data_IF_166504339766
#
_entry.id   IF_166504339766
#
_cell.length_a   1.000
_cell.length_b   1.000
_cell.length_c   1.000
_cell.angle_alpha   90.00
_cell.angle_beta   90.00
_cell.angle_gamma   90.00
#
_symmetry.space_group_name_H-M   'P 1'
#
loop_
_entity.id
_entity.type
_entity.pdbx_description
1 polymer ?
#
# COMPACT_ATOMS: atom_id res chain seq x y z
N UNK A 1 23.94 -3.43 7.65
CA UNK A 1 24.75 -4.45 7.71
C UNK A 1 24.38 -5.45 8.96
N UNK A 2 24.06 -5.15 10.01
CA UNK A 2 23.69 -5.82 11.47
C UNK A 2 22.27 -6.72 10.96
N UNK A 3 21.24 -5.98 10.51
CA UNK A 3 20.22 -6.56 10.48
C UNK A 3 19.93 -7.81 9.17
N UNK A 4 21.21 -7.98 8.27
CA UNK A 4 21.26 -8.61 6.74
C UNK A 4 22.17 -10.09 7.68
N UNK A 5 23.47 -9.77 8.78
CA UNK A 5 24.36 -10.73 9.72
C UNK A 5 23.19 -11.23 10.46
N UNK A 6 22.03 -11.14 10.75
CA UNK A 6 21.56 -11.72 11.88
C UNK A 6 19.99 -12.29 11.26
N UNK A 7 20.16 -12.42 9.80
CA UNK A 7 19.23 -12.98 9.42
C UNK A 7 17.83 -12.57 8.85
N UNK A 8 17.79 -11.53 8.73
CA UNK A 8 16.62 -11.12 8.85
C UNK A 8 16.77 -9.90 7.73
N UNK A 9 15.68 -10.07 6.75
CA UNK A 9 15.06 -9.65 5.30
C UNK A 9 14.41 -8.53 5.34
N UNK A 10 15.15 -7.40 5.23
CA UNK A 10 14.60 -5.97 5.24
C UNK A 10 13.97 -5.71 4.14
N UNK A 11 12.61 -5.12 4.13
CA UNK A 11 11.46 -4.53 2.99
C UNK A 11 10.98 -3.25 3.04
N UNK A 12 11.50 -2.49 2.05
CA UNK A 12 10.71 -1.01 1.55
C UNK A 12 9.52 -1.27 0.88
N UNK A 13 8.26 0.01 0.84
CA UNK A 13 7.83 0.22 -0.42
C UNK A 13 8.15 0.65 -1.22
N UNK A 14 7.31 0.38 -2.17
CA UNK A 14 7.40 1.60 -3.52
C UNK A 14 6.63 2.05 -3.81
N UNK A 15 5.36 2.05 -3.52
CA UNK A 15 3.99 2.65 -3.60
C UNK A 15 3.51 3.12 -2.07
N UNK A 16 2.48 4.05 -2.44
CA UNK A 16 1.99 4.45 -0.78
C UNK A 16 0.65 5.04 -1.45
N UNK A 17 -0.77 4.75 -0.41
CA UNK A 17 -1.67 5.71 -0.40
C UNK A 17 -1.99 7.13 0.03
N UNK A 18 -0.90 7.56 0.95
CA UNK A 18 -0.40 8.95 1.67
C UNK A 18 -1.23 8.78 2.68
N UNK A 19 -2.00 7.41 3.34
CA UNK A 19 -2.58 7.33 4.59
C UNK A 19 -2.12 7.80 5.49
N UNK A 20 -0.79 8.05 5.68
CA UNK A 20 0.53 8.72 6.59
C UNK A 20 0.26 10.11 6.99
N UNK A 21 -0.38 10.54 5.88
CA UNK A 21 -0.26 11.93 5.89
C UNK A 21 -1.81 13.08 6.75
N UNK A 22 -2.27 11.96 7.17
CA UNK A 22 -3.39 13.07 8.27
C UNK A 22 -4.00 11.79 8.82
N UNK A 23 -5.21 12.12 9.97
CA UNK A 23 -6.11 11.43 10.18
C UNK A 23 -7.35 10.74 9.16
N UNK A 24 -7.72 9.75 9.31
CA UNK A 24 -9.18 9.60 8.32
C UNK A 24 -9.12 10.36 6.98
N UNK A 25 -7.79 10.04 6.25
CA UNK A 25 -7.77 11.12 5.14
C UNK A 25 -8.83 10.45 4.03
N UNK A 26 -9.83 11.33 2.90
CA UNK A 26 -11.05 10.92 2.31
C UNK A 26 -10.43 9.65 1.52
N UNK A 27 -11.20 8.32 1.80
CA UNK A 27 -11.20 7.49 0.62
C UNK A 27 -10.96 7.92 -0.97
N UNK A 28 -11.68 8.56 -1.78
CA UNK A 28 -11.04 9.08 -3.15
C UNK A 28 -9.50 9.63 -3.15
N UNK A 29 -9.24 10.30 -2.08
CA UNK A 29 -8.08 10.76 -2.17
C UNK A 29 -6.67 9.47 -2.33
N UNK A 30 -7.14 8.53 -0.99
CA UNK A 30 -5.88 7.20 -0.87
C UNK A 30 -6.18 6.70 -2.62
N UNK A 31 -7.42 6.52 -3.04
CA UNK A 31 -7.16 5.62 -4.45
C UNK A 31 -6.88 6.63 -5.42
N UNK A 32 -6.90 7.89 -5.31
CA UNK A 32 -6.54 8.72 -6.22
C UNK A 32 -4.64 8.38 -5.68
N UNK A 33 -4.18 8.87 -5.18
CA UNK A 33 -2.53 8.54 -4.76
C UNK A 33 -2.50 7.33 -5.23
N UNK A 34 -2.80 6.44 -4.67
CA UNK A 34 -2.84 4.94 -5.53
C UNK A 34 -2.33 4.61 -6.75
N UNK A 35 -3.86 4.96 -7.37
CA UNK A 35 -3.59 5.30 -9.21
C UNK A 35 -2.62 5.74 -9.95
N UNK A 36 -2.42 6.76 -9.15
CA UNK A 36 -1.20 8.30 -9.70
C UNK A 36 0.35 7.41 -8.88
N UNK A 37 0.16 6.40 -8.26
CA UNK A 37 1.21 6.09 -7.51
C UNK A 37 1.96 4.51 -8.01
N UNK A 38 1.09 3.80 -8.86
CA UNK A 38 1.20 2.35 -9.41
C UNK A 38 1.43 2.40 -10.56
N UNK A 39 0.70 3.17 -11.37
CA UNK A 39 0.76 3.53 -12.98
C UNK A 39 2.58 3.08 -13.30
N UNK A 40 2.28 2.18 -14.36
CA UNK A 40 3.38 1.89 -15.02
C UNK A 40 4.42 0.64 -14.32
N UNK A 41 4.23 0.60 -12.95
CA UNK A 41 4.64 -0.49 -12.15
C UNK A 41 4.67 -1.89 -12.85
N UNK A 42 5.69 -2.89 -12.84
CA UNK A 42 5.05 -4.26 -12.91
C UNK A 42 4.73 -4.73 -10.91
N UNK A 43 5.60 -4.33 -10.68
CA UNK A 43 5.43 -4.82 -9.32
C UNK A 43 5.77 -3.92 -7.96
N UNK A 44 4.04 -3.71 -7.17
CA UNK A 44 4.08 -2.81 -5.93
C UNK A 44 4.48 -3.13 -4.88
N UNK A 45 5.04 -2.71 -3.60
CA UNK A 45 4.76 -2.60 -2.40
C UNK A 45 4.17 -1.54 -2.06
N UNK A 46 3.10 -2.30 -1.22
CA UNK A 46 2.34 -0.24 -1.02
C UNK A 46 2.10 -0.36 0.24
N UNK A 47 2.38 1.14 0.92
CA UNK A 47 2.57 1.08 2.34
C UNK A 47 0.96 1.77 2.71
N UNK A 48 0.86 1.07 3.77
CA UNK A 48 -0.83 1.87 4.39
C UNK A 48 -0.64 0.90 5.83
N UNK A 49 -1.74 1.93 6.76
CA UNK A 49 -1.77 1.85 8.05
C UNK A 49 -3.23 1.21 8.57
N UNK A 50 -2.77 0.09 9.89
CA UNK A 50 -4.22 -0.35 10.33
C UNK A 50 -4.64 0.35 11.99
N UNK A 51 -4.04 1.44 11.95
CA UNK A 51 -4.38 2.23 12.98
C UNK A 51 -5.51 2.62 12.96
N UNK A 52 -6.06 3.20 14.94
CA UNK A 52 -7.59 3.56 15.00
C UNK A 52 -7.82 4.68 14.10
N UNK A 53 -6.46 5.07 13.82
CA UNK A 53 -6.95 6.82 13.42
C UNK A 53 -7.25 6.80 11.71
N UNK A 54 -7.10 5.64 11.34
CA UNK A 54 -6.43 5.06 9.91
C UNK A 54 -7.82 4.39 9.04
N UNK A 55 -9.49 4.70 9.72
CA UNK A 55 -10.75 3.94 9.21
C UNK A 55 -11.00 4.13 7.87
N UNK A 56 -10.67 5.19 7.06
CA UNK A 56 -10.55 5.53 5.81
C UNK A 56 -9.90 4.34 5.15
N UNK A 57 -8.44 3.93 5.81
CA UNK A 57 -7.70 3.09 4.94
C UNK A 57 -8.74 2.00 5.01
N UNK A 58 -9.07 1.15 6.01
CA UNK A 58 -9.91 0.29 5.60
C UNK A 58 -11.23 -0.03 4.87
N UNK A 59 -11.33 1.29 4.62
CA UNK A 59 -12.84 1.49 3.76
C UNK A 59 -12.05 1.32 1.87
N UNK A 60 -11.28 2.28 2.09
CA UNK A 60 -10.22 1.93 0.96
C UNK A 60 -9.92 0.34 -0.09
N UNK A 61 -9.63 -0.12 0.92
CA UNK A 61 -9.05 -1.31 0.66
C UNK A 61 -10.04 -2.45 -0.12
N UNK A 62 -11.24 -2.40 -0.19
CA UNK A 62 -12.02 -3.18 -1.16
C UNK A 62 -11.32 -2.71 -3.01
N UNK A 63 -11.71 -0.89 -2.65
CA UNK A 63 -11.79 -0.64 -4.16
C UNK A 63 -10.05 -0.60 -4.46
N UNK A 64 -9.13 -0.54 -3.71
CA UNK A 64 -8.00 -0.74 -3.86
C UNK A 64 -7.66 -2.25 -4.86
N UNK A 65 -8.02 -3.24 -3.73
CA UNK A 65 -8.06 -4.69 -4.21
C UNK A 65 -8.33 -4.64 -5.66
N UNK A 66 -9.58 -4.28 -6.01
CA UNK A 66 -10.63 -4.21 -7.16
C UNK A 66 -9.66 -3.54 -8.05
N UNK A 67 -8.95 -2.59 -7.99
CA UNK A 67 -8.32 -1.58 -8.97
C UNK A 67 -7.32 -2.55 -9.57
N UNK A 68 -6.24 -2.83 -8.54
CA UNK A 68 -5.04 -3.62 -8.76
C UNK A 68 -5.56 -5.37 -9.66
N UNK A 69 -6.78 -5.42 -9.40
CA UNK A 69 -6.92 -7.44 -10.22
C UNK A 69 -7.38 -6.43 -11.64
N UNK A 70 -8.33 -5.44 -11.82
CA UNK A 70 -8.51 -4.53 -13.13
C UNK A 70 -7.47 -4.45 -14.02
N UNK A 71 -6.01 -4.12 -13.24
CA UNK A 71 -5.07 -4.18 -14.14
C UNK A 71 -4.02 -5.66 -13.99
N UNK A 72 -4.68 -6.39 -13.73
CA UNK A 72 -3.98 -7.48 -13.96
C UNK A 72 -2.83 -7.78 -12.79
N UNK A 73 -2.75 -7.11 -11.78
CA UNK A 73 -1.54 -7.48 -10.71
C UNK A 73 -2.33 -9.09 -9.78
N UNK A 74 -1.69 -9.49 -9.10
CA UNK A 74 -1.93 -10.86 -8.50
C UNK A 74 -1.70 -10.61 -6.66
N UNK A 75 -1.81 -10.90 -5.60
CA UNK A 75 -1.27 -10.54 -4.24
C UNK A 75 -0.57 -11.62 -3.57
N UNK A 76 0.14 -11.29 -2.99
CA UNK A 76 1.38 -12.11 -2.42
C UNK A 76 1.90 -11.73 -1.13
N UNK A 77 2.11 -12.57 0.06
CA UNK A 77 2.71 -12.32 1.20
C UNK A 77 4.10 -12.63 0.95
N UNK A 78 4.96 -11.64 1.55
CA UNK A 78 6.54 -11.66 2.25
C UNK A 78 6.98 -12.79 2.60
N UNK A 79 7.71 -13.88 1.90
CA UNK A 79 8.47 -14.61 2.60
C UNK A 79 9.76 -14.61 2.52
#
# INVERSE_FOLDING_TARGET
>A
MALKSDGYHYIDWNDLTGDAEGQNIPVDMLLANLKKNTEGKGHVVILMHDLSTKATTVQALPKVIDYLKSKGYSFKTLS
#
